data_IF_958780799663
#
_entry.id   IF_958780799663
#
_cell.length_a   1.000
_cell.length_b   1.000
_cell.length_c   1.000
_cell.angle_alpha   90.00
_cell.angle_beta   90.00
_cell.angle_gamma   90.00
#
_symmetry.space_group_name_H-M   'P 1'
#
loop_
_entity.id
_entity.type
_entity.pdbx_description
1 polymer ?
#
# COMPACT_ATOMS: atom_id res chain seq x y z
N UNK A 1 30.47 -4.82 50.82
CA UNK A 1 30.72 -5.47 49.31
C UNK A 1 29.67 -5.57 48.50
N UNK A 2 30.40 -4.57 47.21
CA UNK A 2 29.52 -3.91 45.81
C UNK A 2 28.92 -5.11 44.96
N UNK A 3 27.51 -5.12 44.79
CA UNK A 3 28.05 -4.86 43.13
C UNK A 3 26.09 -5.24 42.70
N UNK A 4 25.59 -5.29 41.85
CA UNK A 4 25.05 -3.92 41.50
C UNK A 4 23.48 -4.18 40.33
N UNK A 5 22.87 -3.42 39.98
CA UNK A 5 21.37 -3.32 39.34
C UNK A 5 21.88 -4.23 37.60
N UNK A 6 21.14 -4.73 37.76
CA UNK A 6 20.37 -5.08 36.09
C UNK A 6 19.39 -5.33 36.39
N UNK A 7 17.92 -4.45 35.78
CA UNK A 7 17.08 -4.52 34.54
C UNK A 7 16.91 -5.69 33.80
N UNK A 8 15.47 -5.86 34.28
CA UNK A 8 14.56 -7.00 33.47
C UNK A 8 14.12 -6.50 32.08
N UNK A 9 14.04 -6.91 30.93
CA UNK A 9 13.32 -6.98 29.60
C UNK A 9 11.99 -8.06 29.54
N UNK A 10 10.73 -7.08 29.52
CA UNK A 10 9.58 -8.07 29.43
C UNK A 10 9.65 -9.27 28.55
N UNK A 11 8.69 -10.48 29.25
CA UNK A 11 8.62 -11.77 28.12
C UNK A 11 7.30 -10.87 27.06
N UNK A 12 7.58 -11.03 26.28
CA UNK A 12 6.65 -11.41 24.70
C UNK A 12 6.57 -12.41 24.58
N UNK A 13 5.40 -13.60 24.89
CA UNK A 13 4.79 -14.36 24.41
C UNK A 13 4.57 -14.51 23.14
N UNK A 14 5.40 -14.66 22.00
CA UNK A 14 4.18 -14.67 20.41
C UNK A 14 4.32 -16.02 20.31
N UNK A 15 2.75 -16.71 20.51
CA UNK A 15 2.53 -17.51 20.15
C UNK A 15 2.64 -18.27 18.90
N UNK A 16 3.76 -18.90 18.41
CA UNK A 16 4.58 -19.07 17.04
C UNK A 16 3.06 -20.07 16.44
N UNK A 17 2.46 -19.87 15.54
CA UNK A 17 1.91 -20.29 14.62
C UNK A 17 2.92 -20.49 13.28
N UNK A 18 2.73 -21.86 13.56
CA UNK A 18 4.29 -22.25 12.22
C UNK A 18 3.43 -21.91 11.01
N UNK A 19 3.63 -20.84 10.42
CA UNK A 19 3.42 -20.54 8.96
C UNK A 19 4.33 -21.58 8.11
N UNK A 20 4.17 -22.68 7.57
CA UNK A 20 4.75 -23.03 6.88
C UNK A 20 5.72 -21.84 5.74
N UNK A 21 6.87 -22.30 5.12
CA UNK A 21 7.25 -21.19 4.74
C UNK A 21 6.78 -22.05 3.11
N UNK A 22 5.51 -21.54 2.02
CA UNK A 22 5.41 -21.66 0.79
C UNK A 22 6.73 -20.84 0.60
N UNK A 23 7.61 -21.88 0.10
CA UNK A 23 8.58 -21.19 -0.85
C UNK A 23 7.52 -21.19 -2.63
N UNK A 24 7.16 -19.68 -2.66
CA UNK A 24 6.22 -19.03 -3.19
C UNK A 24 7.61 -18.66 -4.72
N UNK A 25 7.88 -20.01 -5.33
CA UNK A 25 9.10 -19.73 -6.17
C UNK A 25 8.14 -18.84 -7.30
N UNK A 26 9.16 -18.04 -6.76
CA UNK A 26 9.23 -16.91 -8.30
C UNK A 26 9.13 -17.75 -9.97
N UNK A 27 7.22 -16.80 -9.92
CA UNK A 27 6.64 -18.19 -10.45
C UNK A 27 6.82 -18.23 -12.12
N UNK A 28 7.92 -17.69 -12.89
CA UNK A 28 8.61 -18.53 -13.53
C UNK A 28 10.46 -18.43 -13.51
N UNK A 29 11.14 -18.97 -12.21
CA UNK A 29 12.28 -18.98 -12.37
C UNK A 29 12.17 -20.73 -13.37
N UNK A 30 12.67 -20.83 -14.05
CA UNK A 30 12.97 -22.03 -14.49
C UNK A 30 14.08 -22.90 -14.17
N UNK A 31 15.02 -22.58 -13.39
CA UNK A 31 16.39 -23.17 -12.87
C UNK A 31 16.74 -22.42 -11.79
N UNK A 32 17.37 -22.81 -10.62
CA UNK A 32 18.27 -22.34 -10.29
C UNK A 32 19.27 -23.59 -9.17
N UNK A 33 20.35 -23.33 -9.04
CA UNK A 33 21.37 -24.06 -9.23
C UNK A 33 22.49 -23.37 -7.74
N UNK A 34 21.81 -23.52 -6.63
CA UNK A 34 23.14 -22.97 -5.73
C UNK A 34 24.56 -23.45 -5.37
N UNK A 35 23.96 -24.91 -5.82
CA UNK A 35 25.76 -25.37 -5.93
C UNK A 35 26.21 -25.81 -4.12
N UNK A 36 25.28 -25.65 -3.08
CA UNK A 36 25.53 -26.20 -1.92
C UNK A 36 25.83 -27.28 -0.97
N UNK A 37 25.24 -28.01 -2.07
CA UNK A 37 25.55 -29.43 -1.49
C UNK A 37 24.36 -30.50 -0.91
N UNK A 38 23.29 -29.61 -1.12
CA UNK A 38 21.86 -30.07 -1.25
C UNK A 38 21.32 -30.50 -2.08
N UNK A 39 20.57 -31.72 -2.36
CA UNK A 39 19.97 -32.36 -3.61
C UNK A 39 18.36 -31.56 -3.98
N UNK A 40 18.23 -30.31 -2.91
CA UNK A 40 17.43 -29.83 -3.17
C UNK A 40 16.51 -28.34 -3.44
N UNK A 41 17.13 -28.14 -4.47
CA UNK A 41 16.67 -26.33 -5.17
C UNK A 41 14.95 -26.09 -5.03
N UNK A 42 14.79 -24.99 -5.11
CA UNK A 42 13.76 -24.38 -5.14
C UNK A 42 12.50 -24.82 -6.38
N UNK A 43 13.18 -25.45 -7.30
CA UNK A 43 11.98 -25.80 -8.79
C UNK A 43 12.65 -27.58 -8.59
N UNK A 44 12.91 -28.26 -7.61
CA UNK A 44 12.80 -29.39 -7.45
C UNK A 44 13.86 -30.46 -8.62
N UNK A 45 14.41 -29.96 -9.51
CA UNK A 45 15.03 -30.46 -10.07
C UNK A 45 16.38 -31.79 -9.42
N UNK A 46 16.46 -31.96 -8.74
CA UNK A 46 17.51 -33.07 -7.72
C UNK A 46 18.53 -33.31 -8.13
N UNK A 47 19.54 -32.10 -8.66
CA UNK A 47 20.87 -32.19 -8.85
C UNK A 47 21.52 -30.79 -9.18
N UNK A 48 22.79 -30.63 -8.49
CA UNK A 48 23.70 -29.61 -8.87
C UNK A 48 24.34 -29.68 -10.08
N UNK A 49 23.58 -30.48 -11.16
CA UNK A 49 23.81 -30.73 -12.66
C UNK A 49 24.78 -31.68 -12.39
N UNK A 50 25.55 -32.16 -13.57
CA UNK A 50 26.25 -33.62 -13.71
C UNK A 50 27.45 -33.16 -14.21
N UNK A 51 28.61 -33.40 -13.24
CA UNK A 51 29.53 -33.02 -12.95
C UNK A 51 30.28 -33.97 -13.76
N UNK A 52 31.86 -33.18 -15.20
CA UNK A 52 32.81 -33.75 -16.19
C UNK A 52 33.79 -33.67 -15.73
N UNK A 53 34.74 -34.25 -16.34
CA UNK A 53 36.22 -34.33 -16.18
C UNK A 53 36.43 -34.25 -14.72
N UNK A 54 37.53 -32.94 -14.26
CA UNK A 54 38.09 -32.72 -12.79
C UNK A 54 37.11 -31.87 -12.36
N UNK A 55 35.75 -31.62 -12.81
CA UNK A 55 34.80 -30.37 -12.04
C UNK A 55 34.34 -31.23 -10.46
N UNK A 56 34.75 -30.25 -9.50
CA UNK A 56 34.09 -30.56 -8.38
C UNK A 56 33.15 -29.36 -7.87
N UNK A 57 32.72 -29.95 -6.44
CA UNK A 57 31.86 -28.95 -5.59
C UNK A 57 32.44 -29.02 -4.72
N UNK A 58 33.15 -27.70 -3.87
CA UNK A 58 33.60 -27.78 -2.44
C UNK A 58 32.81 -26.16 -2.07
N UNK A 59 32.19 -26.50 -1.08
CA UNK A 59 31.41 -25.34 -0.18
C UNK A 59 30.34 -24.30 -0.97
N UNK A 60 29.82 -25.17 -1.58
CA UNK A 60 28.93 -24.07 -2.59
C UNK A 60 29.41 -23.40 -3.78
N UNK A 61 30.71 -24.13 -3.94
CA UNK A 61 30.96 -23.95 -5.66
C UNK A 61 31.79 -24.68 -6.58
N UNK A 62 31.12 -24.14 -7.52
CA UNK A 62 31.50 -25.50 -8.51
C UNK A 62 33.30 -24.81 -8.76
N UNK A 63 34.15 -25.98 -8.94
CA UNK A 63 35.43 -25.98 -9.16
C UNK A 63 35.64 -26.70 -10.89
N UNK A 64 36.73 -25.39 -11.69
CA UNK A 64 37.06 -26.02 -12.83
C UNK A 64 38.55 -26.26 -13.26
N UNK A 65 39.27 -27.17 -12.57
CA UNK A 65 40.79 -27.34 -11.93
C UNK A 65 41.84 -27.27 -13.56
N UNK A 66 41.43 -26.99 -14.40
CA UNK A 66 42.36 -26.86 -15.62
C UNK A 66 43.51 -27.62 -15.77
N UNK A 67 43.80 -29.48 -14.79
CA UNK A 67 44.28 -30.07 -14.90
C UNK A 67 44.96 -30.85 -15.57
N UNK A 68 43.83 -30.77 -16.89
CA UNK A 68 43.92 -31.97 -17.93
C UNK A 68 44.87 -31.78 -18.66
N UNK A 69 45.44 -32.98 -19.76
CA UNK A 69 45.89 -32.64 -21.10
C UNK A 69 44.92 -33.32 -21.93
N UNK A 70 44.66 -32.15 -22.35
CA UNK A 70 44.07 -32.39 -24.43
C UNK A 70 43.60 -33.12 -24.31
N UNK A 71 42.10 -34.04 -23.41
CA UNK A 71 41.20 -34.55 -23.84
C UNK A 71 39.76 -34.67 -22.91
N UNK A 72 40.15 -34.55 -22.23
CA UNK A 72 39.04 -34.23 -20.91
C UNK A 72 38.68 -33.00 -20.69
N UNK A 73 37.42 -32.86 -21.13
CA UNK A 73 36.79 -31.27 -20.99
C UNK A 73 35.84 -31.08 -19.63
N UNK A 74 36.42 -30.14 -18.93
CA UNK A 74 35.84 -30.04 -17.28
C UNK A 74 34.63 -29.23 -17.48
N UNK A 75 33.60 -29.81 -16.99
CA UNK A 75 32.43 -28.86 -16.96
C UNK A 75 31.32 -29.09 -16.16
N UNK A 76 30.25 -28.75 -16.11
CA UNK A 76 28.70 -29.27 -15.50
C UNK A 76 27.70 -29.15 -16.45
N UNK A 77 27.50 -30.15 -16.85
CA UNK A 77 26.04 -30.59 -17.87
C UNK A 77 24.85 -30.23 -16.99
N UNK A 78 23.71 -29.55 -17.22
CA UNK A 78 22.19 -29.69 -16.88
C UNK A 78 21.25 -30.93 -17.43
N UNK A 79 22.02 -31.15 -18.66
CA UNK A 79 20.99 -32.45 -19.79
C UNK A 79 20.22 -31.09 -20.39
N UNK A 80 19.43 -31.81 -21.78
CA UNK A 80 18.37 -31.19 -22.18
C UNK A 80 17.03 -30.38 -22.18
N UNK A 81 16.77 -30.98 -20.98
CA UNK A 81 15.59 -30.54 -20.27
C UNK A 81 15.31 -29.14 -19.44
N UNK A 82 16.43 -28.66 -19.30
CA UNK A 82 16.67 -27.13 -18.57
C UNK A 82 16.51 -26.09 -19.41
N UNK A 83 15.83 -26.15 -20.19
CA UNK A 83 15.29 -24.80 -21.28
C UNK A 83 16.36 -25.25 -22.65
N UNK A 84 15.58 -25.67 -23.57
CA UNK A 84 16.08 -25.43 -24.84
C UNK A 84 15.85 -24.06 -25.10
N UNK A 85 16.64 -22.79 -25.33
CA UNK A 85 16.47 -21.54 -25.51
C UNK A 85 15.70 -20.74 -26.61
N UNK A 86 15.60 -21.82 -27.52
CA UNK A 86 14.62 -22.09 -28.46
C UNK A 86 13.77 -19.91 -29.53
N UNK A 87 12.54 -19.71 -29.10
CA UNK A 87 12.18 -18.64 -29.72
C UNK A 87 12.03 -17.54 -28.70
N UNK A 88 11.94 -17.69 -27.48
CA UNK A 88 11.42 -17.40 -26.28
C UNK A 88 12.39 -16.13 -25.91
N UNK A 89 11.92 -15.33 -24.93
CA UNK A 89 12.85 -14.67 -24.16
C UNK A 89 13.49 -15.49 -22.86
N UNK A 90 14.53 -15.13 -22.62
CA UNK A 90 15.05 -15.80 -21.37
C UNK A 90 16.42 -14.99 -20.98
N UNK A 91 16.44 -15.47 -19.31
CA UNK A 91 17.53 -14.79 -18.81
C UNK A 91 18.76 -15.85 -18.10
N UNK A 92 19.53 -15.56 -18.42
CA UNK A 92 21.06 -17.03 -17.60
C UNK A 92 21.50 -15.53 -16.82
N UNK A 93 21.79 -15.97 -15.74
CA UNK A 93 22.50 -15.38 -14.68
C UNK A 93 23.47 -16.20 -13.77
N UNK A 94 24.63 -15.87 -14.21
CA UNK A 94 25.30 -16.71 -12.74
C UNK A 94 26.79 -15.70 -12.63
N UNK A 95 27.37 -16.49 -10.96
CA UNK A 95 28.40 -15.91 -10.88
C UNK A 95 29.68 -16.88 -11.02
N UNK A 96 31.11 -15.65 -11.31
CA UNK A 96 31.93 -16.71 -11.87
C UNK A 96 32.62 -15.76 -11.39
N UNK A 97 34.70 -16.50 -11.41
CA UNK A 97 35.54 -16.22 -10.83
C UNK A 97 36.78 -16.76 -11.29
N UNK A 98 37.43 -16.38 -12.18
CA UNK A 98 38.78 -16.60 -12.75
C UNK A 98 40.03 -15.36 -12.83
N UNK A 99 41.23 -16.48 -12.83
CA UNK A 99 42.42 -15.64 -13.52
C UNK A 99 43.18 -15.91 -14.22
N UNK A 100 43.14 -15.87 -15.67
CA UNK A 100 43.69 -17.00 -16.73
C UNK A 100 44.75 -16.05 -17.80
N UNK A 101 45.98 -16.49 -18.01
CA UNK A 101 46.95 -15.97 -18.41
C UNK A 101 46.87 -16.35 -20.47
N UNK A 102 46.27 -17.23 -20.52
CA UNK A 102 46.02 -17.40 -22.11
C UNK A 102 44.91 -18.00 -22.80
N UNK A 103 44.00 -18.06 -22.47
CA UNK A 103 42.73 -18.75 -22.90
C UNK A 103 41.29 -17.75 -23.38
N UNK A 104 40.93 -18.79 -24.45
CA UNK A 104 39.22 -18.38 -25.01
C UNK A 104 38.81 -19.34 -24.52
N UNK A 105 37.85 -19.36 -23.69
CA UNK A 105 37.08 -20.37 -23.08
C UNK A 105 35.44 -20.00 -23.82
N UNK A 106 34.25 -21.48 -22.90
CA UNK A 106 33.30 -21.24 -23.01
C UNK A 106 32.73 -20.74 -21.38
N UNK A 107 32.32 -19.59 -20.70
CA UNK A 107 31.76 -19.90 -19.37
C UNK A 107 30.15 -20.50 -19.04
N UNK A 108 29.35 -20.16 -20.50
CA UNK A 108 28.15 -20.79 -20.24
C UNK A 108 28.00 -21.15 -21.61
N UNK A 109 26.50 -21.87 -21.65
CA UNK A 109 26.19 -21.99 -23.05
C UNK A 109 25.71 -23.44 -23.49
N UNK A 110 25.48 -23.35 -24.51
CA UNK A 110 25.18 -25.10 -25.43
C UNK A 110 26.08 -25.36 -26.48
N UNK A 111 26.86 -24.19 -26.96
CA UNK A 111 27.61 -24.29 -27.60
C UNK A 111 28.40 -25.40 -27.70
N UNK A 112 28.87 -26.54 -28.60
CA UNK A 112 29.97 -27.49 -28.82
C UNK A 112 31.26 -27.46 -29.72
N UNK A 113 31.72 -28.09 -29.71
CA UNK A 113 33.10 -28.26 -31.40
C UNK A 113 32.32 -28.65 -32.06
N UNK A 114 32.18 -28.08 -33.63
CA UNK A 114 31.61 -28.33 -34.50
C UNK A 114 29.88 -28.07 -34.36
N UNK A 115 29.62 -26.93 -33.23
CA UNK A 115 28.09 -26.51 -33.40
C UNK A 115 28.16 -25.55 -34.33
N UNK A 116 27.52 -25.74 -35.68
CA UNK A 116 26.93 -24.92 -36.49
C UNK A 116 26.14 -24.25 -36.56
N UNK A 117 25.83 -23.31 -35.98
CA UNK A 117 24.37 -22.26 -35.35
C UNK A 117 23.78 -22.86 -34.26
N UNK A 118 22.63 -22.11 -33.74
CA UNK A 118 21.52 -22.36 -33.25
C UNK A 118 21.99 -22.74 -31.38
N UNK A 119 22.77 -21.50 -31.40
CA UNK A 119 23.69 -22.14 -29.86
C UNK A 119 23.36 -20.58 -29.10
N UNK A 120 23.64 -20.32 -27.54
CA UNK A 120 23.94 -19.41 -27.05
C UNK A 120 25.16 -19.89 -26.24
N UNK A 121 26.43 -19.38 -26.67
CA UNK A 121 27.93 -18.84 -26.06
C UNK A 121 27.90 -17.82 -24.92
N UNK A 122 28.34 -17.86 -23.85
CA UNK A 122 29.09 -17.02 -22.91
C UNK A 122 30.55 -16.81 -23.44
N UNK A 123 31.05 -16.43 -23.56
CA UNK A 123 32.55 -16.89 -23.74
C UNK A 123 33.68 -15.78 -22.87
N UNK A 124 34.84 -16.74 -22.25
CA UNK A 124 35.75 -15.44 -21.74
C UNK A 124 37.31 -15.35 -22.28
N UNK A 125 37.57 -14.24 -22.57
CA UNK A 125 39.03 -14.13 -22.95
C UNK A 125 40.21 -13.60 -21.66
N UNK A 126 40.92 -14.20 -22.02
CA UNK A 126 42.21 -14.15 -20.67
C UNK A 126 43.24 -13.53 -21.31
N UNK A 127 44.07 -13.42 -20.29
CA UNK A 127 45.51 -12.26 -20.93
C UNK A 127 46.28 -12.64 -22.10
N UNK A 128 46.36 -13.59 -22.48
CA UNK A 128 47.46 -14.27 -23.94
C UNK A 128 46.79 -13.44 -24.99
N UNK A 129 45.59 -13.19 -25.18
CA UNK A 129 45.04 -13.31 -26.61
C UNK A 129 44.90 -12.13 -27.34
N UNK A 130 45.71 -12.11 -27.84
CA UNK A 130 46.60 -11.25 -29.11
C UNK A 130 45.61 -10.14 -29.57
N UNK A 131 44.23 -10.28 -30.07
CA UNK A 131 43.19 -9.22 -30.46
C UNK A 131 42.07 -8.76 -29.67
N UNK A 132 42.17 -9.58 -28.72
CA UNK A 132 40.84 -8.90 -27.84
C UNK A 132 41.01 -8.61 -26.50
N UNK A 133 40.80 -7.65 -25.34
CA UNK A 133 40.94 -7.45 -24.29
C UNK A 133 41.13 -8.14 -23.30
N UNK A 134 41.99 -8.44 -22.07
CA UNK A 134 41.70 -9.40 -21.04
C UNK A 134 40.31 -9.37 -20.12
N UNK A 135 40.06 -10.30 -19.82
CA UNK A 135 39.22 -10.22 -18.82
C UNK A 135 37.51 -10.11 -19.76
N UNK A 136 37.63 -9.67 -21.06
CA UNK A 136 36.10 -9.66 -22.45
C UNK A 136 35.35 -10.67 -22.54
N UNK A 137 33.98 -10.29 -21.64
CA UNK A 137 33.44 -11.75 -22.02
C UNK A 137 32.25 -11.13 -22.94
N UNK A 138 32.26 -12.38 -23.72
CA UNK A 138 31.31 -11.90 -25.59
C UNK A 138 30.35 -13.04 -25.66
N UNK A 139 29.24 -12.58 -25.22
CA UNK A 139 27.73 -13.43 -25.79
C UNK A 139 27.60 -13.37 -27.19
N UNK A 140 27.45 -14.29 -27.60
CA UNK A 140 26.79 -15.08 -28.77
C UNK A 140 25.75 -15.99 -29.15
N UNK A 141 24.73 -14.94 -29.61
CA UNK A 141 23.79 -16.03 -30.46
C UNK A 141 23.75 -16.14 -31.63
N UNK A 142 24.33 -17.30 -32.42
CA UNK A 142 24.69 -17.73 -33.41
C UNK A 142 23.96 -18.71 -34.50
N UNK A 143 24.15 -18.57 -36.09
CA UNK A 143 24.03 -19.36 -36.69
C UNK A 143 24.20 -19.25 -38.75
N UNK A 144 25.24 -19.85 -39.09
CA UNK A 144 25.35 -19.61 -40.59
C UNK A 144 24.36 -19.43 -41.29
N UNK A 145 23.91 -18.39 -41.12
CA UNK A 145 22.79 -18.01 -42.35
C UNK A 145 21.82 -16.88 -42.39
N UNK A 146 20.89 -16.27 -41.20
CA UNK A 146 19.58 -16.14 -41.61
C UNK A 146 19.62 -15.35 -40.21
N UNK A 147 19.84 -16.06 -38.71
CA UNK A 147 19.50 -15.41 -37.79
C UNK A 147 21.02 -14.79 -36.78
N UNK A 148 20.97 -13.29 -36.78
CA UNK A 148 22.10 -12.55 -35.80
C UNK A 148 21.76 -11.92 -35.23
N UNK A 149 21.37 -11.60 -33.84
CA UNK A 149 21.13 -10.51 -32.80
C UNK A 149 22.48 -9.75 -32.52
N UNK A 150 23.87 -10.24 -32.92
CA UNK A 150 24.64 -9.82 -32.50
C UNK A 150 25.54 -10.36 -30.99
N UNK A 151 26.90 -10.22 -31.69
CA UNK A 151 27.93 -10.39 -30.97
C UNK A 151 28.24 -9.28 -29.84
N UNK A 152 27.89 -9.81 -28.38
CA UNK A 152 28.33 -8.60 -27.48
C UNK A 152 29.38 -8.46 -26.71
N UNK A 153 30.06 -7.56 -26.48
CA UNK A 153 31.56 -7.66 -25.52
C UNK A 153 31.44 -6.64 -24.56
N UNK A 154 31.76 -7.31 -23.62
CA UNK A 154 32.05 -5.92 -21.98
C UNK A 154 32.91 -5.27 -22.21
N UNK A 155 32.33 -4.09 -21.62
CA UNK A 155 33.17 -3.05 -21.57
C UNK A 155 34.57 -3.19 -21.07
N UNK A 156 34.23 -4.03 -19.83
CA UNK A 156 35.42 -4.13 -18.68
C UNK A 156 35.58 -5.49 -18.87
N UNK A 157 37.09 -5.62 -18.41
CA UNK A 157 38.08 -6.51 -18.18
C UNK A 157 37.40 -7.25 -16.84
N UNK A 158 37.28 -8.66 -16.84
CA UNK A 158 36.70 -9.30 -15.34
C UNK A 158 37.47 -10.59 -14.86
N UNK A 159 38.92 -10.61 -15.34
CA UNK A 159 40.48 -11.32 -15.09
C UNK A 159 41.01 -11.13 -13.81
N UNK A 160 40.05 -10.79 -12.93
CA UNK A 160 41.10 -9.98 -11.77
C UNK A 160 41.22 -10.67 -10.76
N UNK A 161 40.44 -12.18 -10.55
CA UNK A 161 40.53 -13.11 -9.13
C UNK A 161 39.22 -12.55 -8.56
N UNK A 162 38.50 -11.93 -8.61
CA UNK A 162 36.83 -11.21 -7.91
C UNK A 162 35.81 -12.16 -8.41
N UNK A 163 34.76 -11.84 -7.38
CA UNK A 163 33.74 -12.91 -7.78
C UNK A 163 33.12 -11.34 -8.79
N UNK A 164 32.24 -11.95 -9.64
CA UNK A 164 31.46 -10.80 -11.08
C UNK A 164 29.99 -11.88 -11.14
N UNK A 165 28.89 -10.78 -11.21
CA UNK A 165 27.95 -11.52 -11.78
C UNK A 165 27.91 -11.15 -13.30
N UNK A 166 27.19 -12.07 -14.22
CA UNK A 166 27.05 -12.25 -15.50
C UNK A 166 25.69 -12.90 -15.38
N UNK A 167 24.45 -11.42 -16.51
CA UNK A 167 23.58 -11.71 -16.67
C UNK A 167 23.29 -11.34 -18.01
N UNK A 168 22.71 -12.42 -18.84
CA UNK A 168 22.07 -12.07 -20.08
C UNK A 168 21.19 -11.80 -20.44
N UNK A 169 20.93 -11.17 -21.00
CA UNK A 169 18.88 -11.21 -21.29
C UNK A 169 19.01 -11.38 -22.79
N UNK A 170 17.79 -11.65 -22.97
CA UNK A 170 17.13 -11.56 -24.54
C UNK A 170 15.73 -11.60 -24.25
N UNK A 171 15.22 -10.20 -24.53
CA UNK A 171 13.81 -9.66 -24.99
C UNK A 171 14.15 -9.87 -26.39
N UNK A 172 12.83 -10.43 -27.04
CA UNK A 172 12.43 -9.96 -28.39
C UNK A 172 13.94 -10.40 -29.34
N UNK A 173 14.39 -8.99 -30.12
CA UNK A 173 15.45 -8.94 -30.94
C UNK A 173 16.77 -8.68 -30.43
N UNK A 174 16.72 -7.87 -28.62
CA UNK A 174 17.88 -7.55 -28.19
C UNK A 174 18.25 -8.76 -27.04
N UNK A 175 19.63 -8.52 -27.02
CA UNK A 175 20.17 -9.22 -25.72
C UNK A 175 21.67 -8.05 -25.47
N UNK A 176 21.16 -8.53 -24.20
CA UNK A 176 22.00 -7.68 -23.26
C UNK A 176 22.36 -7.88 -21.90
N UNK A 177 23.67 -7.43 -21.79
CA UNK A 177 24.62 -7.71 -21.17
C UNK A 177 24.16 -7.06 -19.81
N UNK A 178 24.15 -7.23 -18.71
CA UNK A 178 24.54 -7.11 -17.25
C UNK A 178 25.91 -7.52 -16.68
N UNK A 179 26.97 -6.65 -15.77
CA UNK A 179 27.71 -7.50 -15.27
C UNK A 179 27.60 -6.97 -14.03
N UNK A 180 27.57 -7.56 -12.49
CA UNK A 180 27.89 -7.10 -10.88
C UNK A 180 26.21 -6.12 -11.09
N UNK A 181 25.36 -6.24 -11.93
CA UNK A 181 24.11 -5.98 -11.30
C UNK A 181 23.47 -4.70 -12.23
N UNK A 182 24.81 -4.27 -13.08
CA UNK A 182 24.58 -3.06 -13.67
C UNK A 182 24.31 -3.08 -15.46
N UNK A 183 24.12 -2.29 -15.95
CA UNK A 183 23.83 -2.46 -17.23
C UNK A 183 25.41 -2.17 -18.06
N UNK A 184 26.04 -3.16 -18.65
CA UNK A 184 27.17 -3.19 -19.77
C UNK A 184 27.18 -2.50 -21.06
N UNK A 185 26.24 -3.31 -21.98
CA UNK A 185 25.66 -3.22 -23.10
C UNK A 185 24.34 -3.95 -23.34
N UNK A 186 23.89 -3.47 -24.80
CA UNK A 186 22.99 -4.05 -25.71
C UNK A 186 23.09 -4.20 -27.03
N UNK A 187 23.07 -5.30 -27.65
CA UNK A 187 22.59 -5.19 -28.85
C UNK A 187 21.10 -6.14 -29.67
N UNK A 188 20.91 -5.26 -30.66
CA UNK A 188 19.62 -5.63 -31.45
C UNK A 188 20.01 -6.04 -32.63
N UNK A 189 19.24 -6.99 -33.39
CA UNK A 189 19.53 -7.64 -34.57
C UNK A 189 18.39 -8.50 -35.06
N UNK A 190 19.13 -9.22 -36.14
CA UNK A 190 16.92 -10.17 -36.58
C UNK A 190 16.53 -10.89 -35.72
N UNK A 191 15.53 -11.27 -36.13
CA UNK A 191 14.51 -12.31 -35.72
C UNK A 191 15.52 -13.61 -35.65
N UNK A 192 15.71 -13.41 -34.67
CA UNK A 192 16.34 -15.21 -34.01
C UNK A 192 14.70 -16.67 -34.24
N UNK A 193 14.94 -17.24 -35.15
CA UNK A 193 14.00 -18.17 -35.48
C UNK A 193 14.03 -19.66 -34.51
N UNK A 194 15.59 -20.06 -33.51
CA UNK A 194 15.95 -21.07 -33.57
C UNK A 194 17.00 -20.91 -32.31
N UNK A 195 17.18 -20.80 -31.20
CA UNK A 195 18.46 -21.33 -30.71
C UNK A 195 18.46 -22.58 -30.06
N UNK A 196 17.63 -23.69 -30.92
CA UNK A 196 18.01 -25.06 -29.90
C UNK A 196 18.81 -25.61 -30.35
N UNK A 197 20.25 -26.22 -30.50
CA UNK A 197 21.32 -27.18 -31.56
C UNK A 197 20.93 -28.80 -30.86
N UNK A 198 20.12 -28.92 -29.77
CA UNK A 198 19.97 -29.98 -28.91
C UNK A 198 20.86 -30.27 -28.15
N UNK A 199 21.90 -29.54 -27.76
CA UNK A 199 23.28 -29.65 -26.64
C UNK A 199 22.40 -29.49 -25.64
N UNK A 200 22.50 -30.02 -24.51
CA UNK A 200 23.03 -29.66 -22.90
C UNK A 200 23.36 -28.19 -22.74
N UNK A 201 22.71 -27.38 -21.79
CA UNK A 201 23.62 -26.08 -21.47
C UNK A 201 24.86 -26.56 -20.26
N UNK A 202 25.60 -25.74 -20.13
CA UNK A 202 26.72 -26.15 -19.55
C UNK A 202 27.45 -24.61 -18.96
N UNK A 203 28.22 -25.26 -18.06
CA UNK A 203 29.00 -23.88 -17.22
C UNK A 203 30.14 -24.77 -17.44
N UNK A 204 31.05 -23.86 -18.34
CA UNK A 204 32.40 -23.89 -18.55
C UNK A 204 33.05 -24.96 -19.54
N UNK A 205 33.62 -24.82 -20.20
CA UNK A 205 34.63 -25.41 -21.09
C UNK A 205 35.97 -25.23 -22.18
N UNK A 206 36.44 -26.12 -22.08
CA UNK A 206 37.57 -25.21 -22.86
C UNK A 206 37.44 -26.19 -24.27
N UNK A 207 38.19 -25.00 -25.66
CA UNK A 207 38.20 -24.76 -27.06
C UNK A 207 39.40 -25.89 -27.39
N UNK A 208 39.69 -26.49 -28.28
CA UNK A 208 40.59 -27.15 -28.93
C UNK A 208 42.49 -26.94 -28.69
N UNK A 209 42.80 -27.71 -27.66
CA UNK A 209 44.32 -27.84 -27.81
C UNK A 209 44.77 -27.14 -27.11
N UNK A 210 43.84 -26.33 -25.75
CA UNK A 210 44.16 -25.87 -24.56
C UNK A 210 43.77 -26.38 -23.30
N UNK A 211 44.57 -26.35 -22.27
CA UNK A 211 43.70 -26.92 -20.87
C UNK A 211 42.82 -26.25 -20.06
N UNK A 212 42.57 -27.01 -19.88
CA UNK A 212 41.16 -26.17 -19.05
C UNK A 212 41.45 -24.73 -18.03
N UNK A 213 39.94 -24.49 -18.46
CA UNK A 213 40.50 -22.49 -17.38
C UNK A 213 39.83 -23.51 -16.08
N UNK A 214 40.70 -22.42 -14.72
CA UNK A 214 40.37 -22.41 -13.85
C UNK A 214 39.18 -21.36 -13.35
N UNK A 215 38.41 -21.42 -13.15
CA UNK A 215 36.75 -21.07 -13.11
C UNK A 215 36.51 -21.44 -12.11
N UNK A 216 35.93 -20.91 -11.29
CA UNK A 216 34.61 -20.74 -10.33
C UNK A 216 33.30 -20.31 -10.23
N UNK A 217 32.38 -21.27 -9.93
CA UNK A 217 31.32 -20.88 -10.65
C UNK A 217 30.23 -20.52 -8.66
N UNK A 218 29.57 -20.06 -8.85
CA UNK A 218 28.10 -19.69 -7.95
C UNK A 218 27.06 -19.19 -8.24
N UNK A 219 25.90 -20.07 -8.02
CA UNK A 219 24.47 -19.64 -7.77
C UNK A 219 24.37 -19.97 -9.76
N UNK A 220 23.63 -20.63 -10.17
CA UNK A 220 22.82 -20.42 -12.00
C UNK A 220 21.57 -20.09 -11.82
N UNK A 221 20.92 -18.65 -12.18
CA UNK A 221 19.98 -18.74 -12.17
C UNK A 221 19.44 -19.15 -14.11
N UNK A 222 18.83 -19.29 -14.52
CA UNK A 222 17.63 -19.73 -15.68
C UNK A 222 16.41 -19.32 -15.27
N UNK A 223 15.96 -17.93 -16.39
CA UNK A 223 14.22 -18.04 -16.72
C UNK A 223 14.15 -18.16 -17.64
N UNK A 224 12.96 -18.22 -17.99
CA UNK A 224 12.20 -18.14 -19.48
C UNK A 224 11.65 -17.48 -20.01
N UNK A 225 11.95 -16.07 -19.75
CA UNK A 225 11.92 -14.64 -19.58
C UNK A 225 12.79 -13.79 -19.64
N UNK A 226 12.79 -12.36 -20.17
CA UNK A 226 13.61 -11.47 -19.92
C UNK A 226 13.12 -10.92 -18.35
N UNK A 227 14.15 -10.53 -17.20
CA UNK A 227 14.38 -10.16 -15.97
C UNK A 227 14.36 -8.71 -16.44
N UNK A 228 13.90 -8.63 -15.20
CA UNK A 228 13.96 -6.64 -15.05
C UNK A 228 15.48 -6.28 -14.73
N UNK A 229 15.61 -5.03 -14.78
CA UNK A 229 17.14 -4.85 -14.53
C UNK A 229 16.90 -4.21 -12.29
N UNK A 230 16.01 -4.53 -11.93
CA UNK A 230 15.70 -4.48 -10.67
C UNK A 230 15.77 -5.67 -9.91
N UNK A 231 15.76 -6.44 -10.61
CA UNK A 231 15.68 -8.18 -10.66
C UNK A 231 16.90 -8.75 -10.60
N UNK A 232 17.76 -8.11 -11.90
CA UNK A 232 19.50 -8.18 -11.70
C UNK A 232 19.88 -8.08 -10.69
N UNK A 233 19.81 -6.47 -10.22
CA UNK A 233 20.31 -5.84 -9.12
C UNK A 233 19.98 -6.57 -7.84
N UNK A 234 19.06 -7.18 -7.62
CA UNK A 234 18.20 -8.34 -6.30
C UNK A 234 18.89 -9.02 -6.32
N UNK A 235 19.52 -10.25 -7.34
CA UNK A 235 20.02 -11.34 -7.64
C UNK A 235 21.88 -10.48 -7.26
N UNK A 236 22.09 -9.57 -7.35
CA UNK A 236 23.40 -9.00 -7.68
C UNK A 236 24.00 -8.60 -5.65
N UNK A 237 22.85 -7.98 -5.10
CA UNK A 237 23.04 -7.44 -3.87
C UNK A 237 22.83 -8.92 -2.96
N UNK A 238 22.22 -9.66 -3.05
CA UNK A 238 21.62 -11.01 -2.22
C UNK A 238 20.44 -10.33 -1.62
N UNK A 239 19.37 -9.42 -1.96
CA UNK A 239 18.51 -8.52 -0.77
C UNK A 239 17.14 -9.63 -0.74
N UNK A 240 17.03 -10.43 -2.38
CA UNK A 240 16.07 -11.13 -2.44
C UNK A 240 15.75 -11.94 -3.88
N UNK A 241 15.80 -13.23 -3.78
CA UNK A 241 15.75 -14.19 -4.72
C UNK A 241 15.16 -13.75 -6.48
N UNK A 242 15.34 -12.46 -6.33
CA UNK A 242 14.93 -11.75 -7.91
C UNK A 242 13.62 -11.17 -7.31
N UNK A 243 13.53 -10.46 -5.90
CA UNK A 243 12.08 -9.71 -5.72
C UNK A 243 12.44 -8.34 -5.89
N UNK A 244 11.87 -7.64 -6.55
CA UNK A 244 11.71 -5.98 -6.33
C UNK A 244 11.46 -5.55 -5.73
N UNK A 245 12.02 -3.78 -4.72
CA UNK A 245 10.87 -3.02 -4.64
C UNK A 245 10.98 -1.51 -5.53
N UNK A 246 10.38 -1.48 -6.09
CA UNK A 246 10.47 -0.58 -7.16
C UNK A 246 10.37 0.83 -7.25
N UNK A 247 10.14 1.34 -5.69
CA UNK A 247 10.39 3.09 -5.51
C UNK A 247 10.44 2.93 -3.64
N UNK A 248 11.47 1.82 -3.42
CA UNK A 248 12.07 1.78 -2.55
C UNK A 248 11.69 2.12 -1.38
N UNK A 249 10.33 2.12 -0.86
CA UNK A 249 9.66 2.49 -0.13
C UNK A 249 9.55 1.29 1.17
N UNK A 250 10.36 -0.33 1.13
CA UNK A 250 10.57 -1.29 1.83
C UNK A 250 9.88 -2.41 2.46
N UNK A 251 8.60 -2.20 0.62
CA UNK A 251 7.59 -2.85 0.30
C UNK A 251 7.81 -3.89 -0.83
N UNK A 252 7.68 -5.36 -0.87
CA UNK A 252 8.31 -5.57 -2.47
C UNK A 252 7.00 -5.56 -3.17
N UNK A 253 7.16 -4.94 -4.73
CA UNK A 253 6.24 -5.07 -5.45
C UNK A 253 4.97 -6.10 -5.51
N UNK A 254 5.55 -7.49 -5.13
CA UNK A 254 4.37 -8.30 -5.09
C UNK A 254 3.35 -8.45 -3.72
N UNK A 255 3.99 -7.50 -2.93
CA UNK A 255 2.89 -7.41 -1.52
C UNK A 255 2.59 -5.93 -1.06
N UNK A 256 3.28 -4.73 -2.56
CA UNK A 256 2.72 -3.56 -2.31
C UNK A 256 1.72 -3.14 -3.60
N UNK A 257 0.68 -1.92 -2.68
CA UNK A 257 -0.21 -2.17 -3.12
C UNK A 257 -0.30 -0.62 -3.91
N UNK A 258 0.93 -0.25 -4.14
CA UNK A 258 1.52 1.11 -4.99
C UNK A 258 3.14 0.50 -5.31
N UNK A 259 2.66 -0.32 -6.36
CA UNK A 259 4.56 -0.57 -6.81
C UNK A 259 4.84 0.19 -7.01
N UNK A 260 5.02 1.64 -7.36
CA UNK A 260 5.85 2.55 -8.09
C UNK A 260 6.24 3.87 -7.50
N UNK A 261 4.91 3.90 -6.24
CA UNK A 261 4.63 5.23 -5.40
C UNK A 261 5.18 5.02 -4.05
N UNK A 262 6.55 5.15 -3.30
CA UNK A 262 5.80 4.86 -2.16
C UNK A 262 4.93 5.38 -1.33
N UNK A 263 4.64 4.21 -0.54
CA UNK A 263 3.41 4.33 0.55
C UNK A 263 3.99 3.16 1.67
N UNK A 264 5.30 2.99 2.16
CA UNK A 264 5.50 2.22 3.57
C UNK A 264 4.39 2.07 4.63
N UNK A 265 3.31 2.51 4.80
CA UNK A 265 2.08 2.43 5.67
C UNK A 265 0.92 1.45 4.83
N UNK A 266 1.10 1.13 3.38
CA UNK A 266 0.12 0.62 2.72
C UNK A 266 -1.18 0.96 2.64
N UNK A 267 -1.44 2.08 3.40
CA UNK A 267 -3.27 2.43 3.14
C UNK A 267 -3.92 2.58 2.53
N UNK A 268 -4.94 1.76 2.39
CA UNK A 268 -6.07 1.07 1.29
C UNK A 268 -7.44 1.09 1.98
N UNK A 269 -8.11 2.44 1.94
CA UNK A 269 -9.37 3.23 2.77
C UNK A 269 -10.12 2.38 2.43
N UNK A 270 -10.67 2.11 0.66
CA UNK A 270 -11.83 0.98 0.15
C UNK A 270 -11.47 -0.36 0.38
N UNK A 271 -10.25 -0.86 0.81
CA UNK A 271 -9.70 -2.14 0.49
C UNK A 271 -10.35 -2.65 -0.45
N UNK A 272 -9.85 -1.97 -2.01
CA UNK A 272 -10.16 -2.66 -3.47
C UNK A 272 -8.39 -3.13 -3.93
N UNK A 273 -7.60 -2.48 -3.26
CA UNK A 273 -6.23 -3.32 -3.21
C UNK A 273 -5.02 -2.62 -3.98
N UNK A 274 -5.62 -1.09 -4.76
CA UNK A 274 -4.73 -0.10 -5.04
C UNK A 274 -4.61 0.98 -3.51
N UNK A 275 -3.53 0.86 -3.14
CA UNK A 275 -3.02 1.77 -2.14
C UNK A 275 -3.81 3.58 -2.43
N UNK A 276 -3.85 3.85 -1.00
CA UNK A 276 -5.09 5.67 -1.54
C UNK A 276 -3.75 6.68 -2.16
N UNK A 277 -2.60 6.28 -2.13
CA UNK A 277 -1.39 7.42 -2.80
C UNK A 277 -1.31 6.91 -4.48
N UNK A 278 -1.83 5.91 -5.19
CA UNK A 278 -1.89 5.68 -5.95
C UNK A 278 -3.68 5.53 -6.71
N UNK A 279 -4.61 5.34 -5.84
CA UNK A 279 -5.91 5.46 -6.37
C UNK A 279 -6.81 7.13 -6.06
N UNK A 280 -7.29 7.30 -7.05
CA UNK A 280 -8.43 7.99 -7.78
C UNK A 280 -9.71 8.85 -6.78
N UNK A 281 -10.13 7.53 -6.43
CA UNK A 281 -11.19 7.67 -5.48
C UNK A 281 -11.08 6.77 -3.93
N UNK A 282 -10.31 6.91 -3.18
CA UNK A 282 -9.69 6.63 -1.69
C UNK A 282 -10.54 5.43 -1.14
N UNK A 283 -12.30 6.24 -0.95
CA UNK A 283 -13.34 5.86 -0.39
C UNK A 283 -14.76 4.88 -1.26
N UNK A 284 -13.82 5.64 -2.55
CA UNK A 284 -15.02 4.31 -3.46
C UNK A 284 -16.35 4.68 -3.65
N UNK A 285 -16.78 5.94 -3.43
CA UNK A 285 -18.09 6.68 -3.08
C UNK A 285 -19.12 7.34 -4.68
N UNK A 286 -17.63 7.37 -5.66
CA UNK A 286 -17.61 7.84 -7.09
C UNK A 286 -17.11 9.07 -7.36
N UNK A 287 -16.67 9.93 -6.43
CA UNK A 287 -16.06 11.16 -6.24
C UNK A 287 -14.69 10.89 -6.36
N UNK A 288 -13.92 11.83 -7.35
CA UNK A 288 -12.63 11.68 -7.11
C UNK A 288 -12.10 12.52 -6.14
N UNK A 289 -10.75 11.79 -5.36
CA UNK A 289 -10.53 12.47 -4.48
C UNK A 289 -10.07 14.60 -4.23
N UNK A 290 -9.82 14.86 -5.69
CA UNK A 290 -9.11 15.84 -6.00
C UNK A 290 -10.48 16.82 -6.20
N UNK A 291 -12.06 16.58 -5.88
CA UNK A 291 -13.54 16.66 -5.90
C UNK A 291 -14.32 16.74 -5.20
N UNK A 292 -13.60 15.58 -3.69
CA UNK A 292 -14.45 15.36 -2.52
C UNK A 292 -14.30 16.12 -1.77
N UNK A 293 -15.46 16.45 -0.73
CA UNK A 293 -15.25 17.45 0.27
C UNK A 293 -14.95 16.43 1.42
N UNK A 294 -14.99 14.87 1.84
CA UNK A 294 -14.64 14.03 2.28
C UNK A 294 -13.38 12.83 1.70
N UNK A 295 -12.49 13.02 1.53
CA UNK A 295 -11.70 12.30 0.53
C UNK A 295 -11.26 10.65 0.97
N UNK A 296 -11.68 10.09 2.68
CA UNK A 296 -11.67 9.10 3.04
C UNK A 296 -12.86 8.84 4.16
N UNK A 297 -13.60 9.26 3.44
CA UNK A 297 -15.21 9.13 4.14
C UNK A 297 -16.28 9.14 3.61
N UNK A 298 -17.04 8.09 2.99
CA UNK A 298 -17.73 7.93 1.76
C UNK A 298 -19.38 8.49 1.83
N UNK A 299 -18.96 9.80 1.11
CA UNK A 299 -20.54 10.49 1.34
C UNK A 299 -20.94 11.34 0.14
N UNK A 300 -20.86 10.12 -0.75
CA UNK A 300 -22.12 10.40 -2.28
C UNK A 300 -22.54 11.84 -2.58
N UNK A 301 -23.28 11.73 -1.67
CA UNK A 301 -24.15 13.43 -1.57
C UNK A 301 -23.30 14.77 -1.52
N UNK A 302 -22.21 14.69 -1.13
CA UNK A 302 -21.64 15.60 -0.79
C UNK A 302 -22.15 16.65 0.01
N UNK A 303 -22.84 16.98 1.09
CA UNK A 303 -23.07 17.33 1.94
C UNK A 303 -21.92 18.40 2.71
N UNK A 304 -22.07 19.52 2.31
CA UNK A 304 -21.55 20.23 3.32
C UNK A 304 -21.95 21.74 3.55
N UNK A 305 -22.63 21.67 5.04
CA UNK A 305 -24.26 22.68 5.56
C UNK A 305 -23.49 23.97 5.76
N UNK A 306 -22.21 24.22 6.31
CA UNK A 306 -21.59 25.39 6.17
C UNK A 306 -20.92 26.13 5.26
N UNK A 307 -21.14 25.10 4.07
CA UNK A 307 -19.89 25.82 3.25
C UNK A 307 -18.83 26.28 3.16
N UNK A 308 -17.63 25.49 4.05
CA UNK A 308 -16.73 25.54 4.41
C UNK A 308 -15.68 25.05 3.75
N UNK A 309 -16.23 23.48 2.76
CA UNK A 309 -15.34 23.12 1.77
C UNK A 309 -15.13 21.35 2.76
N UNK A 310 -15.15 21.49 4.03
CA UNK A 310 -15.29 19.90 4.14
C UNK A 310 -16.69 19.35 4.56
N UNK A 311 -16.85 18.01 4.04
CA UNK A 311 -18.49 17.48 4.21
C UNK A 311 -18.91 17.11 5.41
N UNK A 312 -19.85 16.75 5.76
CA UNK A 312 -20.91 16.93 6.90
C UNK A 312 -20.48 15.24 7.48
N UNK A 313 -19.82 14.77 6.48
CA UNK A 313 -19.41 13.37 6.99
C UNK A 313 -17.78 13.02 7.56
N UNK A 314 -17.31 14.15 7.39
CA UNK A 314 -16.02 14.47 8.16
C UNK A 314 -15.80 15.72 8.26
N UNK A 315 -16.45 16.47 8.95
CA UNK A 315 -16.53 17.46 9.73
C UNK A 315 -16.92 17.02 10.82
N UNK A 316 -15.91 17.96 11.69
CA UNK A 316 -17.05 17.63 13.63
C UNK A 316 -17.72 18.84 13.81
N UNK A 317 -18.09 20.14 13.27
CA UNK A 317 -18.70 21.47 13.46
C UNK A 317 -19.87 21.24 12.07
N UNK A 318 -20.40 20.80 11.83
CA UNK A 318 -21.70 20.51 10.48
C UNK A 318 -21.86 22.03 10.15
N UNK A 319 -21.99 23.05 11.28
CA UNK A 319 -22.92 23.92 11.10
C UNK A 319 -21.89 25.78 11.71
N UNK A 320 -20.71 25.34 12.00
CA UNK A 320 -19.75 25.89 11.84
C UNK A 320 -19.86 27.28 13.43
N UNK A 321 -20.69 27.05 14.58
CA UNK A 321 -21.77 27.75 15.03
C UNK A 321 -20.09 27.83 16.55
N UNK A 322 -19.14 26.34 16.87
CA UNK A 322 -19.07 26.54 17.31
C UNK A 322 -18.94 25.53 18.76
N UNK A 323 -19.89 24.41 18.17
CA UNK A 323 -20.00 23.76 18.90
C UNK A 323 -20.18 22.24 17.99
N UNK A 324 -19.04 21.31 19.05
CA UNK A 324 -19.35 20.36 17.96
C UNK A 324 -20.08 19.18 17.59
N UNK A 325 -20.69 18.33 16.78
CA UNK A 325 -22.06 18.26 16.51
C UNK A 325 -22.15 16.70 17.82
N UNK A 326 -21.35 16.73 18.26
CA UNK A 326 -21.47 15.25 19.21
C UNK A 326 -22.18 15.97 20.40
N UNK A 327 -21.88 17.07 20.63
CA UNK A 327 -22.67 18.16 21.76
C UNK A 327 -23.65 19.12 21.78
N UNK A 328 -23.78 19.02 20.46
CA UNK A 328 -24.47 20.47 19.58
C UNK A 328 -26.23 19.39 19.68
N UNK A 329 -27.36 20.37 20.26
CA UNK A 329 -28.47 20.12 19.90
C UNK A 329 -29.22 20.49 18.64
N UNK A 330 -28.58 21.25 17.57
CA UNK A 330 -28.98 21.77 16.36
C UNK A 330 -28.06 21.33 15.28
N UNK A 331 -27.01 20.39 14.94
CA UNK A 331 -26.64 20.02 13.89
C UNK A 331 -26.21 20.54 12.77
N UNK A 332 -26.96 21.42 12.33
CA UNK A 332 -27.20 21.66 10.76
C UNK A 332 -27.37 23.05 10.83
N UNK A 333 -27.66 23.95 11.95
CA UNK A 333 -28.61 25.00 12.57
C UNK A 333 -28.00 25.49 13.68
N UNK A 334 -27.25 26.73 13.27
CA UNK A 334 -26.21 27.44 14.11
C UNK A 334 -26.73 27.97 15.13
N UNK A 335 -26.70 27.54 16.34
CA UNK A 335 -27.15 27.58 17.69
C UNK A 335 -26.15 27.63 18.97
N UNK A 336 -24.86 28.37 18.90
CA UNK A 336 -23.94 28.54 19.43
C UNK A 336 -23.90 28.90 21.20
N UNK A 337 -25.72 29.44 21.24
CA UNK A 337 -26.16 29.55 22.96
C UNK A 337 -26.40 27.95 23.53
N UNK A 338 -27.28 27.06 22.60
CA UNK A 338 -27.56 25.39 22.88
C UNK A 338 -28.96 25.74 23.80
N UNK A 339 -29.50 26.72 23.63
CA UNK A 339 -31.22 26.91 23.90
C UNK A 339 -31.99 25.39 23.76
N UNK A 340 -32.48 24.96 24.98
CA UNK A 340 -33.31 24.01 24.69
C UNK A 340 -34.56 24.41 26.04
N UNK A 341 -35.62 24.66 25.90
CA UNK A 341 -36.28 25.73 26.62
C UNK A 341 -37.36 24.22 27.35
N UNK A 342 -37.75 23.42 26.60
CA UNK A 342 -38.68 22.40 27.40
C UNK A 342 -37.93 20.93 27.46
N UNK A 343 -36.56 21.01 27.44
CA UNK A 343 -35.55 20.07 27.55
C UNK A 343 -35.59 18.39 26.99
N UNK A 344 -36.43 18.73 25.71
CA UNK A 344 -36.47 16.97 24.31
C UNK A 344 -35.66 16.74 24.18
N UNK A 345 -34.37 17.35 23.97
CA UNK A 345 -32.30 17.21 23.17
C UNK A 345 -32.53 17.73 22.02
N UNK A 346 -34.04 18.21 20.90
CA UNK A 346 -33.61 19.36 20.19
C UNK A 346 -33.83 21.24 20.64
N UNK A 347 -32.83 21.85 19.89
CA UNK A 347 -32.06 23.01 20.34
C UNK A 347 -33.78 24.39 19.58
N UNK A 348 -33.76 25.58 20.43
CA UNK A 348 -35.14 25.87 19.89
C UNK A 348 -34.58 26.59 18.29
N UNK A 349 -33.30 26.47 17.73
CA UNK A 349 -33.21 26.67 16.61
C UNK A 349 -33.66 26.12 15.42
N UNK A 350 -33.66 24.63 15.88
CA UNK A 350 -34.35 23.83 15.44
C UNK A 350 -34.79 22.72 15.38
N UNK A 351 -35.97 23.34 16.50
CA UNK A 351 -37.10 22.67 16.90
C UNK A 351 -38.14 23.27 16.49
N UNK A 352 -39.54 23.11 16.59
CA UNK A 352 -40.89 23.74 16.01
C UNK A 352 -41.71 24.07 17.16
N UNK A 353 -41.72 23.84 18.24
CA UNK A 353 -42.34 23.92 19.54
C UNK A 353 -41.50 23.81 20.70
N UNK A 354 -41.07 24.90 20.65
CA UNK A 354 -39.94 26.02 22.01
C UNK A 354 -39.74 25.29 22.88
N UNK A 355 -40.92 25.27 23.22
CA UNK A 355 -41.49 25.12 24.83
C UNK A 355 -42.16 24.03 25.10
N UNK A 356 -42.56 23.13 24.19
CA UNK A 356 -43.31 22.02 24.05
C UNK A 356 -45.05 21.44 25.04
N UNK A 357 -45.46 22.95 24.71
CA UNK A 357 -46.72 22.95 25.13
C UNK A 357 -47.87 22.49 23.94
N UNK A 358 -47.67 22.16 22.73
CA UNK A 358 -48.36 21.68 21.75
C UNK A 358 -48.73 22.76 20.52
N UNK A 359 -48.18 24.19 20.67
CA UNK A 359 -48.65 25.22 20.11
C UNK A 359 -47.60 25.51 19.11
N UNK A 360 -47.39 24.99 17.78
CA UNK A 360 -46.17 25.16 17.00
C UNK A 360 -45.61 26.65 17.44
N UNK A 361 -44.29 26.99 16.85
CA UNK A 361 -43.63 28.51 17.03
C UNK A 361 -44.40 29.24 16.17
N UNK A 362 -44.83 29.19 14.93
CA UNK A 362 -45.28 30.10 13.80
C UNK A 362 -46.65 30.55 14.60
N UNK A 363 -47.12 30.10 15.36
CA UNK A 363 -48.57 29.91 15.50
C UNK A 363 -48.62 30.68 17.13
N UNK A 364 -47.71 30.38 17.74
CA UNK A 364 -46.93 30.81 19.48
C UNK A 364 -46.83 32.25 19.50
N UNK A 365 -47.33 32.99 20.72
CA UNK A 365 -47.19 34.05 21.21
C UNK A 365 -46.25 34.48 22.36
N UNK A 366 -45.79 32.46 23.05
CA UNK A 366 -45.51 32.49 24.19
C UNK A 366 -44.75 31.50 24.21
N UNK A 367 -43.25 31.55 23.22
CA UNK A 367 -42.35 30.65 22.85
C UNK A 367 -41.40 30.30 24.42
N UNK A 368 -41.72 30.28 25.24
CA UNK A 368 -40.77 30.24 26.31
C UNK A 368 -42.20 30.13 27.44
N UNK A 369 -43.28 29.25 27.71
CA UNK A 369 -43.83 29.20 28.59
C UNK A 369 -43.15 27.75 29.18
N UNK A 370 -43.71 28.21 30.52
CA UNK A 370 -42.75 26.91 31.34
C UNK A 370 -43.58 25.53 31.51
N UNK A 371 -42.96 24.48 31.44
CA UNK A 371 -43.19 23.27 31.13
C UNK A 371 -44.22 22.78 31.89
N UNK A 372 -45.29 22.16 31.35
CA UNK A 372 -46.36 21.51 32.34
C UNK A 372 -47.52 22.38 32.67
N UNK A 373 -47.38 23.80 32.36
CA UNK A 373 -48.53 24.81 32.66
C UNK A 373 -49.56 24.60 31.50
N UNK A 374 -50.76 25.19 31.82
CA UNK A 374 -51.92 24.97 30.55
C UNK A 374 -52.04 25.78 30.00
N UNK A 375 -51.77 25.88 28.68
CA UNK A 375 -51.73 26.84 27.79
C UNK A 375 -52.91 26.92 26.81
N UNK A 376 -53.45 28.18 26.12
CA UNK A 376 -54.36 28.27 25.20
C UNK A 376 -53.73 27.80 24.03
N UNK A 377 -54.62 26.95 23.15
CA UNK A 377 -54.33 26.31 22.46
C UNK A 377 -54.30 27.11 20.65
N UNK A 378 -54.42 28.20 21.03
CA UNK A 378 -54.49 29.85 19.84
C UNK A 378 -53.42 30.32 19.79
N UNK A 379 -52.53 30.45 21.09
CA UNK A 379 -51.97 31.24 21.95
C UNK A 379 -50.75 30.23 22.15
N UNK A 380 -50.47 29.84 22.84
CA UNK A 380 -49.47 28.83 23.69
C UNK A 380 -49.51 29.54 24.96
N UNK A 381 -49.58 30.95 25.24
CA UNK A 381 -49.77 31.95 26.58
C UNK A 381 -50.41 31.11 27.42
N UNK A 382 -49.92 30.72 29.01
CA UNK A 382 -50.47 30.30 29.51
C UNK A 382 -51.25 31.94 30.47
N UNK A 383 -51.88 31.28 31.65
CA UNK A 383 -52.28 32.47 32.52
C UNK A 383 -51.16 33.33 33.31
N UNK A 384 -50.03 32.49 33.46
CA UNK A 384 -48.81 33.40 33.69
C UNK A 384 -48.08 34.36 33.12
N UNK A 385 -47.66 33.67 31.32
CA UNK A 385 -47.40 35.05 30.64
C UNK A 385 -48.32 35.84 30.43
N UNK A 386 -49.43 35.66 30.72
CA UNK A 386 -50.55 36.80 30.02
C UNK A 386 -50.76 37.78 31.14
N UNK A 387 -50.34 37.36 32.27
CA UNK A 387 -50.60 38.26 34.00
C UNK A 387 -48.98 37.59 34.22
N UNK A 388 -48.14 37.99 33.81
CA UNK A 388 -46.85 37.82 34.58
C UNK A 388 -46.61 38.91 35.70
N UNK A 389 -46.43 37.96 36.89
CA UNK A 389 -45.95 39.13 37.90
C UNK A 389 -44.27 39.93 38.14
N UNK A 390 -43.47 39.42 37.32
CA UNK A 390 -42.19 39.60 37.73
C UNK A 390 -41.92 39.98 35.70
N UNK A 391 -41.60 41.18 35.11
CA UNK A 391 -41.16 41.04 33.56
C UNK A 391 -39.74 41.55 33.20
N UNK A 392 -39.01 40.76 31.98
CA UNK A 392 -37.80 41.05 31.74
C UNK A 392 -37.57 42.54 31.58
N UNK A 393 -36.62 43.12 31.28
CA UNK A 393 -36.12 44.56 31.89
C UNK A 393 -36.84 45.83 31.65
N UNK A 394 -37.78 45.42 30.78
CA UNK A 394 -38.72 46.64 30.37
C UNK A 394 -39.46 47.30 30.55
N UNK A 395 -40.38 47.19 31.70
CA UNK A 395 -41.64 47.97 32.13
C UNK A 395 -41.76 47.21 33.43
N UNK A 396 -41.50 47.79 34.60
CA UNK A 396 -42.09 47.53 36.05
C UNK A 396 -42.93 48.16 36.24
N UNK A 397 -43.95 48.82 35.61
CA UNK A 397 -45.21 49.52 35.45
C UNK A 397 -47.00 48.64 34.88
N UNK A 398 -46.70 47.22 34.28
CA UNK A 398 -48.05 46.74 33.78
C UNK A 398 -49.45 46.74 34.99
N UNK A 399 -48.85 46.77 36.22
CA UNK A 399 -50.13 46.80 36.84
C UNK A 399 -50.18 48.40 37.89
N UNK A 400 -50.95 49.06 37.66
CA UNK A 400 -51.14 50.17 38.67
C UNK A 400 -51.25 49.91 39.59
N UNK A 401 -51.20 48.41 40.45
CA UNK A 401 -51.80 48.40 41.70
C UNK A 401 -52.00 46.68 41.96
N UNK A 402 -52.32 46.28 43.11
CA UNK A 402 -52.32 45.11 43.28
C UNK A 402 -53.58 44.72 42.90
N UNK A 403 -54.53 45.22 43.00
CA UNK A 403 -55.67 45.10 42.15
C UNK A 403 -56.31 44.36 40.86
N UNK A 404 -55.24 45.54 39.95
CA UNK A 404 -55.21 45.29 38.71
C UNK A 404 -54.88 44.08 38.02
N UNK A 405 -53.61 43.91 39.08
CA UNK A 405 -53.03 42.43 38.48
C UNK A 405 -54.11 41.39 39.03
N UNK A 406 -54.35 40.94 40.34
CA UNK A 406 -55.60 40.19 40.65
C UNK A 406 -56.49 40.33 39.53
N UNK A 407 -56.90 41.39 39.17
CA UNK A 407 -58.58 41.72 38.28
C UNK A 407 -57.80 40.94 36.63
N UNK A 408 -56.48 40.99 36.35
CA UNK A 408 -56.35 40.53 35.21
C UNK A 408 -56.47 39.16 35.30
N UNK A 409 -55.28 38.07 36.44
CA UNK A 409 -55.86 36.93 36.57
C UNK A 409 -56.81 36.59 36.46
N UNK A 410 -58.01 37.47 37.33
CA UNK A 410 -59.52 36.76 37.35
C UNK A 410 -60.38 37.02 36.15
N UNK A 411 -59.70 37.24 34.99
CA UNK A 411 -60.51 38.00 33.64
C UNK A 411 -59.94 36.27 32.95
N UNK A 412 -58.70 36.42 32.83
CA UNK A 412 -58.00 35.11 31.84
C UNK A 412 -58.43 33.87 32.24
N UNK A 413 -58.29 33.58 34.16
CA UNK A 413 -58.24 32.38 34.42
C UNK A 413 -59.82 31.97 34.04
N UNK A 414 -60.74 32.91 33.94
CA UNK A 414 -61.96 32.79 33.55
C UNK A 414 -62.63 32.49 32.45
N UNK A 415 -61.46 33.06 31.48
CA UNK A 415 -61.75 33.15 29.76
C UNK A 415 -61.16 31.53 29.96
N UNK A 416 -60.29 30.67 30.49
CA UNK A 416 -59.57 29.90 30.03
C UNK A 416 -60.85 28.50 30.86
N UNK A 417 -61.51 29.13 32.01
CA UNK A 417 -62.92 28.19 32.18
C UNK A 417 -63.63 27.98 31.29
N UNK A 418 -64.02 28.71 30.64
CA UNK A 418 -64.90 29.23 29.68
C UNK A 418 -64.29 28.69 28.29
N UNK A 419 -63.67 28.34 28.12
CA UNK A 419 -62.25 27.23 27.00
C UNK A 419 -62.54 25.93 27.43
N UNK A 420 -62.68 25.54 28.55
CA UNK A 420 -62.71 24.48 29.11
C UNK A 420 -61.24 23.61 29.60
N UNK A 421 -59.82 24.68 29.44
CA UNK A 421 -58.79 24.74 29.31
C UNK A 421 -58.29 24.15 31.29
N UNK A 422 -59.06 24.91 32.08
CA UNK A 422 -59.27 24.69 33.61
C UNK A 422 -60.66 24.16 34.22
N UNK A 423 -60.83 23.36 35.12
CA UNK A 423 -61.45 23.44 36.42
C UNK A 423 -62.00 24.66 37.27
N UNK A 424 -63.51 25.11 37.50
CA UNK A 424 -63.70 26.02 38.58
C UNK A 424 -62.96 26.06 39.82
N UNK A 425 -62.46 24.49 40.03
CA UNK A 425 -61.94 24.91 41.51
C UNK A 425 -59.95 24.73 41.65
N UNK A 426 -59.68 25.05 40.14
CA UNK A 426 -58.17 24.85 39.78
C UNK A 426 -58.36 26.54 40.26
N UNK A 427 -59.13 27.37 38.92
CA UNK A 427 -59.25 28.61 38.68
C UNK A 427 -59.38 29.09 40.46
N UNK A 428 -60.49 28.36 41.35
CA UNK A 428 -59.82 29.08 42.53
C UNK A 428 -58.90 29.32 43.46
N UNK A 429 -57.90 28.10 43.04
CA UNK A 429 -56.79 28.00 43.26
C UNK A 429 -56.08 28.79 42.91
N UNK A 430 -56.20 29.11 41.84
CA UNK A 430 -55.24 29.93 41.13
C UNK A 430 -55.39 31.72 41.46
N UNK A 431 -57.01 31.56 41.59
CA UNK A 431 -57.53 33.14 42.50
C UNK A 431 -56.79 33.44 43.99
N UNK A 432 -56.43 32.49 44.96
CA UNK A 432 -56.42 32.08 45.89
C UNK A 432 -54.98 32.84 45.73
N UNK A 433 -53.77 32.02 44.96
CA UNK A 433 -52.48 32.38 45.10
C UNK A 433 -52.68 34.00 44.54
N UNK A 434 -53.30 34.09 43.68
CA UNK A 434 -52.67 35.83 43.09
C UNK A 434 -53.33 36.32 43.94
N UNK A 435 -54.30 36.03 44.66
CA UNK A 435 -54.67 37.10 46.06
C UNK A 435 -53.51 37.67 46.98
N UNK A 436 -52.38 36.45 47.22
CA UNK A 436 -51.42 36.67 48.56
C UNK A 436 -50.20 36.80 47.86
N UNK A 437 -50.32 37.13 46.53
CA UNK A 437 -48.74 37.78 45.61
C UNK A 437 -48.49 38.74 45.96
N UNK A 438 -46.85 39.10 45.95
CA UNK A 438 -46.39 40.50 45.58
C UNK A 438 -46.56 41.40 44.46
N UNK A 439 -47.33 40.71 43.74
CA UNK A 439 -47.29 41.04 42.00
C UNK A 439 -48.20 42.33 42.73
N UNK A 440 -47.87 43.56 41.52
CA UNK A 440 -48.52 45.25 41.23
C UNK A 440 -48.10 45.79 42.50
N UNK A 441 -48.13 46.83 42.37
CA UNK A 441 -47.51 47.81 43.49
C UNK A 441 -48.66 48.08 44.23
N UNK A 442 -48.45 47.73 45.56
CA UNK A 442 -48.98 48.00 46.87
C UNK A 442 -49.97 49.03 47.45
#
# INVERSE_FOLDING_TARGET
MMINHSIIPSIALVIGLSLIPIARADLNLAAYYPFDGNANNATGNGNNGTLVGTATIQNGVVHLDGTESSWDDSFVTFGTNIDQFQTNNFSVVFGFKTQEEERLFDLAGDRVDGSNGNFLAVRFVGAGHEFIPDGTVIVELDDYGTNYVGMISSANGLNDGNWHQVAVIRNGVSLTLYLDGQLDNTVSGGDIVNLSNENDFRLGRSYWDFPNAVIQYDNLYIYNRAISECEIMSLYTGTGQGECDSDNDGIKNSLDNCPSISNSDQLDTDEDGAGDVCDYDDDNDGIENSLDNCPSISNSDQLDTDEDGTGDACDDDDDNDGVEDMSDNCLLTSNSDQLDADGDGAGNACDTDDDGDGVIDSNDQCLQTALGEIVDPITGCSINDLCPCMHPPYNQDKWRNHGAYVSSVAHTSKDFVEAGLITADERDLIMAEASQSPCGKK
#
